data_IF_603798549255
#
_entry.id   IF_603798549255
#
_cell.length_a   1.000
_cell.length_b   1.000
_cell.length_c   1.000
_cell.angle_alpha   90.00
_cell.angle_beta   90.00
_cell.angle_gamma   90.00
#
_symmetry.space_group_name_H-M   'P 1'
#
loop_
_entity.id
_entity.type
_entity.pdbx_description
1 polymer ?
#
# COMPACT_ATOMS: atom_id res chain seq x y z
N UNK A 1 17.83 -2.32 4.81
CA UNK A 1 16.66 -3.41 4.69
C UNK A 1 14.94 -3.06 5.13
N UNK A 2 14.65 -3.43 3.93
CA UNK A 2 12.84 -2.53 4.37
C UNK A 2 12.27 -3.66 4.63
N UNK A 3 11.27 -2.94 5.00
CA UNK A 3 9.91 -3.28 5.51
C UNK A 3 8.66 -3.85 4.98
N UNK A 4 8.28 -5.06 4.84
CA UNK A 4 7.38 -5.35 3.84
C UNK A 4 6.04 -5.29 5.00
N UNK A 5 4.93 -4.84 4.31
CA UNK A 5 3.75 -5.59 5.37
C UNK A 5 2.84 -6.38 4.14
N UNK A 6 3.58 -7.70 5.02
CA UNK A 6 2.81 -8.83 4.37
C UNK A 6 1.78 -9.35 5.07
N UNK A 7 0.43 -9.63 4.22
CA UNK A 7 -1.14 -10.61 4.40
C UNK A 7 -0.94 -11.39 4.52
N UNK A 8 -1.07 -12.15 5.78
CA UNK A 8 -1.21 -13.98 6.15
C UNK A 8 -2.24 -14.48 5.01
N UNK A 9 -3.38 -13.84 4.15
CA UNK A 9 -4.06 -14.30 3.11
C UNK A 9 -4.56 -13.65 2.35
N UNK A 10 -4.79 -13.92 1.13
CA UNK A 10 -5.00 -12.67 0.25
C UNK A 10 -6.62 -11.96 1.20
N UNK A 11 -6.14 -10.90 0.84
CA UNK A 11 -7.21 -9.63 1.77
C UNK A 11 -8.65 -9.61 0.49
N UNK A 12 -10.04 -9.79 1.46
CA UNK A 12 -10.88 -9.11 0.36
C UNK A 12 -11.21 -7.65 0.75
N UNK A 13 -11.90 -7.28 -0.49
CA UNK A 13 -12.58 -5.58 0.16
C UNK A 13 -13.42 -5.70 1.48
N UNK A 14 -13.80 -6.37 1.72
CA UNK A 14 -14.51 -6.35 3.15
C UNK A 14 -13.75 -6.30 4.14
N UNK A 15 -12.88 -7.40 3.94
CA UNK A 15 -11.46 -6.75 5.25
C UNK A 15 -10.81 -5.70 5.88
N UNK A 16 -10.78 -5.03 4.34
CA UNK A 16 -9.97 -3.57 4.22
C UNK A 16 -11.26 -2.37 4.55
N UNK A 17 -12.49 -2.58 4.69
CA UNK A 17 -13.33 -1.97 4.69
C UNK A 17 -13.14 -0.85 6.01
N UNK A 18 -13.62 0.52 5.18
CA UNK A 18 -13.18 1.40 6.32
C UNK A 18 -12.19 2.27 6.30
N UNK A 19 -10.49 1.37 5.79
CA UNK A 19 -9.36 2.14 5.84
C UNK A 19 -9.50 3.18 4.76
N UNK A 20 -9.24 4.47 4.63
CA UNK A 20 -8.88 5.09 3.82
C UNK A 20 -7.47 6.05 3.89
N UNK A 21 -7.34 6.59 3.09
CA UNK A 21 -5.83 7.68 2.89
C UNK A 21 -6.49 8.75 2.00
N UNK A 22 -6.39 9.80 2.52
CA UNK A 22 -6.61 11.27 2.14
C UNK A 22 -8.17 10.88 1.15
N UNK A 23 -9.33 10.25 2.14
CA UNK A 23 -10.63 9.72 1.36
C UNK A 23 -10.39 8.80 0.29
N UNK A 24 -9.21 8.45 -0.52
CA UNK A 24 -9.42 7.39 -0.59
C UNK A 24 -9.90 5.81 0.41
N UNK A 25 -10.51 4.87 -0.82
CA UNK A 25 -10.32 3.58 -0.40
C UNK A 25 -10.31 2.44 -1.32
N UNK A 26 -10.00 0.95 -0.57
CA UNK A 26 -9.46 0.19 -1.66
C UNK A 26 -10.79 -0.26 -2.89
N UNK A 27 -10.17 -0.46 -3.66
CA UNK A 27 -11.32 -0.88 -5.03
C UNK A 27 -10.67 -2.40 -5.92
N UNK A 28 -11.60 -3.00 -6.48
CA UNK A 28 -11.12 -3.40 -7.31
C UNK A 28 -10.74 -3.16 -8.35
N UNK A 29 -9.68 -3.37 -9.19
CA UNK A 29 -9.27 -2.85 -10.53
C UNK A 29 -7.62 -3.14 -10.63
N UNK A 30 -7.77 -3.34 -11.97
CA UNK A 30 -5.69 -3.52 -12.61
C UNK A 30 -4.68 -2.94 -11.86
N UNK A 31 -4.18 -3.69 -10.90
CA UNK A 31 -3.14 -2.85 -10.70
C UNK A 31 -2.01 -2.84 -11.51
N UNK A 32 -0.91 -1.93 -11.05
CA UNK A 32 0.29 -1.90 -11.93
C UNK A 32 1.59 -2.73 -12.28
N UNK A 33 1.81 -3.44 -11.30
CA UNK A 33 2.71 -4.43 -11.21
C UNK A 33 1.74 -5.83 -11.32
N UNK A 34 0.69 -5.65 -11.49
CA UNK A 34 -0.15 -7.01 -11.86
C UNK A 34 -1.02 -7.12 -12.73
N UNK A 35 -0.93 -8.28 -13.79
CA UNK A 35 -1.69 -8.23 -15.15
C UNK A 35 -3.16 -8.59 -14.85
N UNK A 36 -3.43 -8.98 -13.22
CA UNK A 36 -5.03 -9.32 -12.91
C UNK A 36 -5.49 -8.23 -12.20
N UNK A 37 -7.21 -8.03 -11.91
CA UNK A 37 -7.27 -7.30 -11.24
C UNK A 37 -7.05 -7.34 -9.42
N UNK A 38 -6.91 -6.85 -8.98
CA UNK A 38 -6.29 -6.47 -7.23
C UNK A 38 -6.73 -5.65 -6.59
N UNK A 39 -6.67 -5.19 -5.42
CA UNK A 39 -6.81 -4.45 -4.48
C UNK A 39 -6.06 -3.92 -4.52
N UNK A 40 -6.57 -1.94 -5.27
CA UNK A 40 -6.10 -0.70 -5.02
C UNK A 40 -6.33 0.10 -4.39
N UNK A 41 -5.96 1.17 -3.63
CA UNK A 41 -6.60 2.39 -3.56
C UNK A 41 -5.50 3.64 -4.02
N UNK A 42 -6.45 3.96 -4.54
CA UNK A 42 -5.71 5.46 -5.70
C UNK A 42 -5.52 7.11 -4.85
N UNK A 43 -4.65 6.98 -4.58
CA UNK A 43 -4.48 7.93 -3.41
C UNK A 43 -4.31 9.86 -4.04
N UNK A 44 -4.91 10.59 -4.59
CA UNK A 44 -5.33 11.38 -5.17
C UNK A 44 -4.49 12.40 -4.56
N UNK A 45 -3.96 13.50 -5.25
CA UNK A 45 -3.50 15.00 -4.87
C UNK A 45 -2.46 14.77 -4.00
N UNK A 46 -2.28 13.46 -3.34
CA UNK A 46 -0.97 13.66 -2.04
C UNK A 46 0.12 13.48 -2.36
N UNK A 47 0.70 13.48 -3.35
CA UNK A 47 2.08 13.55 -3.30
C UNK A 47 2.91 14.16 -4.84
N UNK A 48 3.84 14.96 -5.09
CA UNK A 48 4.16 15.38 -6.01
C UNK A 48 3.87 14.69 -7.60
N UNK A 49 3.48 13.06 -6.86
CA UNK A 49 3.51 11.93 -8.35
C UNK A 49 2.39 11.16 -7.82
N UNK A 50 1.57 10.57 -8.90
CA UNK A 50 0.35 10.14 -8.39
C UNK A 50 1.09 8.95 -8.00
N UNK A 51 0.06 8.63 -6.86
CA UNK A 51 0.36 7.50 -5.80
C UNK A 51 -0.52 6.01 -5.36
N UNK A 52 -0.47 5.36 -5.02
CA UNK A 52 -1.16 4.01 -4.67
C UNK A 52 -0.92 2.95 -3.98
N UNK A 53 -1.87 2.74 -3.15
CA UNK A 53 -1.74 1.42 -2.57
C UNK A 53 -1.94 0.06 -3.53
N UNK A 54 -0.94 -0.57 -3.37
CA UNK A 54 -1.90 -2.33 -4.32
C UNK A 54 -1.58 -3.55 -3.02
N UNK A 55 -2.16 -3.98 -3.37
CA UNK A 55 -2.21 -5.64 -2.96
C UNK A 55 -1.40 -6.64 -4.17
N UNK A 56 0.19 -6.67 -3.70
CA UNK A 56 0.57 -6.99 -4.80
C UNK A 56 0.75 -8.96 -4.42
N UNK A 57 0.07 -9.73 -5.51
CA UNK A 57 0.46 -11.18 -5.13
C UNK A 57 1.64 -11.46 -6.19
N UNK A 58 2.39 -11.90 -4.78
CA UNK A 58 3.80 -13.24 -5.70
C UNK A 58 2.94 -14.74 -5.69
N UNK A 59 3.92 -15.41 -5.66
CA UNK A 59 3.80 -16.87 -6.08
C UNK A 59 3.03 -17.41 -4.73
N UNK A 60 3.90 -17.17 -3.64
CA UNK A 60 3.42 -17.73 -2.13
C UNK A 60 3.49 -16.62 -1.35
N UNK A 61 3.42 -15.60 -1.81
CA UNK A 61 2.90 -14.19 -0.58
C UNK A 61 2.29 -13.12 -1.72
N UNK A 62 1.40 -12.32 -0.43
CA UNK A 62 0.76 -11.13 -0.64
C UNK A 62 1.17 -9.94 0.34
N UNK A 63 1.48 -9.00 -0.33
CA UNK A 63 2.00 -7.42 -0.19
C UNK A 63 1.48 -6.71 -0.26
N UNK A 64 1.21 -5.63 1.24
CA UNK A 64 1.16 -4.42 0.40
C UNK A 64 2.46 -3.64 0.13
N UNK A 65 2.04 -3.00 -1.04
CA UNK A 65 2.98 -2.56 -2.22
C UNK A 65 2.53 -0.69 -1.67
N UNK A 66 3.44 0.16 -2.49
CA UNK A 66 2.92 1.71 -2.83
C UNK A 66 3.43 1.80 -3.96
N UNK A 67 2.92 2.33 -4.80
CA UNK A 67 3.16 2.60 -6.38
C UNK A 67 3.27 4.19 -6.35
N UNK A 68 4.23 4.63 -7.06
CA UNK A 68 4.58 6.06 -7.20
C UNK A 68 5.36 5.91 -8.83
N UNK A 69 3.88 7.12 -9.58
CA UNK A 69 4.52 7.22 -10.56
C UNK A 69 5.60 8.48 -10.84
N UNK A 70 6.95 8.05 -11.25
CA UNK A 70 7.64 8.92 -11.25
C UNK A 70 8.11 9.33 -13.17
N UNK A 71 9.15 10.04 -13.09
CA UNK A 71 9.19 10.75 -14.30
C UNK A 71 9.72 9.65 -15.40
N UNK A 72 10.77 8.87 -15.05
CA UNK A 72 11.04 7.56 -15.10
C UNK A 72 10.59 6.33 -15.60
N UNK A 73 9.04 6.25 -15.14
CA UNK A 73 8.24 5.24 -14.83
C UNK A 73 7.53 4.98 -13.39
N UNK A 74 6.66 3.93 -13.17
CA UNK A 74 5.83 3.26 -12.46
C UNK A 74 6.96 2.74 -11.21
N UNK A 75 7.18 3.32 -9.92
CA UNK A 75 8.75 2.51 -8.96
C UNK A 75 7.54 1.93 -7.79
N UNK A 76 8.09 0.59 -7.40
CA UNK A 76 7.40 0.40 -6.42
C UNK A 76 7.81 0.42 -4.84
N UNK A 77 7.60 0.51 -3.96
CA UNK A 77 8.18 0.56 -2.49
C UNK A 77 7.28 -0.31 -1.38
N UNK A 78 8.23 -1.00 -1.28
CA UNK A 78 7.89 -1.36 0.30
C UNK A 78 7.13 -0.68 1.53
N UNK A 79 6.43 -1.04 2.23
CA UNK A 79 5.63 -0.05 3.19
C UNK A 79 6.57 0.79 3.90
N UNK A 80 7.78 -0.35 4.82
CA UNK A 80 8.58 0.69 5.66
C UNK A 80 9.63 1.43 5.39
N UNK A 81 9.86 1.44 4.02
CA UNK A 81 10.87 1.94 3.52
C UNK A 81 10.12 3.33 2.97
N UNK A 82 8.79 2.72 2.49
CA UNK A 82 8.10 3.84 1.80
C UNK A 82 7.83 5.24 2.67
N UNK A 83 7.95 5.10 3.69
CA UNK A 83 7.19 6.34 4.74
C UNK A 83 8.64 7.25 5.11
N UNK A 84 10.06 6.66 4.92
CA UNK A 84 11.13 7.96 4.65
C UNK A 84 11.14 7.95 4.05
N UNK A 85 10.96 7.49 2.54
CA UNK A 85 11.70 8.16 1.68
C UNK A 85 10.88 8.79 0.70
N UNK A 86 9.36 8.91 0.67
CA UNK A 86 8.04 9.64 0.44
C UNK A 86 8.43 10.64 1.05
N UNK A 87 8.63 12.20 0.32
CA UNK A 87 7.86 13.20 0.85
C UNK A 87 6.83 13.51 0.92
N UNK A 88 6.03 13.22 2.07
CA UNK A 88 4.79 13.72 2.22
C UNK A 88 4.73 14.73 2.56
N UNK A 89 4.23 15.49 1.79
CA UNK A 89 3.40 16.79 2.05
C UNK A 89 2.31 17.08 2.69
N UNK A 90 1.78 16.56 3.35
CA UNK A 90 1.33 17.05 3.95
C UNK A 90 1.60 16.02 5.11
N UNK A 91 1.74 15.74 6.91
CA UNK A 91 1.59 14.92 7.46
C UNK A 91 0.93 14.48 8.55
N UNK A 92 -0.66 14.73 7.87
CA UNK A 92 -1.66 14.19 7.90
C UNK A 92 -1.79 12.87 7.47
N UNK A 93 -1.39 12.88 6.11
CA UNK A 93 -1.69 11.65 5.16
C UNK A 93 -0.35 10.63 5.94
N UNK A 94 0.60 11.46 6.16
CA UNK A 94 1.63 10.02 6.85
C UNK A 94 1.17 9.44 8.16
N UNK A 95 0.09 10.08 8.98
CA UNK A 95 -0.19 9.73 9.61
C UNK A 95 -1.46 8.71 9.76
N UNK A 96 -2.49 9.14 8.66
CA UNK A 96 -3.14 8.06 7.95
C UNK A 96 -2.69 6.50 7.51
N UNK A 97 -1.53 6.93 6.39
CA UNK A 97 -0.89 5.51 6.23
C UNK A 97 -0.10 5.13 7.10
N UNK A 98 0.30 5.23 8.64
CA UNK A 98 0.91 4.33 9.64
C UNK A 98 -0.51 3.75 10.22
N UNK A 99 -1.49 4.93 10.19
CA UNK A 99 -2.90 3.93 10.99
C UNK A 99 -3.52 2.72 9.96
N UNK A 100 -3.31 2.75 8.62
CA UNK A 100 -3.58 2.18 8.38
C UNK A 100 -2.81 0.51 7.80
N UNK A 101 -1.65 1.17 8.22
CA UNK A 101 -0.85 -0.55 8.34
C UNK A 101 -0.47 -1.07 9.72
N UNK A 102 -1.05 -0.06 10.86
CA UNK A 102 -1.09 -0.74 12.42
C UNK A 102 -2.29 -1.02 12.25
N UNK A 103 -3.24 -0.50 11.89
CA UNK A 103 -5.17 -1.69 11.59
C UNK A 103 -4.68 -2.62 11.13
N UNK A 104 -4.32 -2.73 9.85
CA UNK A 104 -3.68 -4.10 9.37
C UNK A 104 -3.58 -5.29 10.44
N UNK A 105 -2.33 -4.93 10.88
CA UNK A 105 -1.89 -5.73 11.95
C UNK A 105 -2.19 -5.83 13.04
N UNK A 106 -3.16 -4.92 13.64
CA UNK A 106 -3.87 -5.37 14.45
C UNK A 106 -5.13 -6.02 14.52
N UNK A 107 -6.04 -5.54 13.76
CA UNK A 107 -7.27 -6.55 12.94
C UNK A 107 -6.77 -8.16 12.37
N UNK A 108 -5.67 -8.52 12.50
CA UNK A 108 -4.64 -9.17 12.60
C UNK A 108 -4.33 -9.82 11.07
N UNK A 109 -4.73 -8.98 9.78
CA UNK A 109 -4.51 -9.33 8.62
C UNK A 109 -3.39 -9.18 7.94
N UNK A 110 -2.60 -8.77 8.90
CA UNK A 110 -0.77 -8.42 8.28
C UNK A 110 0.05 -8.58 9.20
N UNK A 111 1.26 -8.43 8.70
CA UNK A 111 2.65 -8.29 9.41
C UNK A 111 3.50 -8.16 9.12
N UNK A 112 4.48 -7.29 9.54
CA UNK A 112 5.75 -6.98 9.24
C UNK A 112 6.90 -7.97 8.99
N UNK A 113 7.36 -8.28 7.49
CA UNK A 113 8.23 -8.68 7.68
C UNK A 113 9.54 -8.13 7.19
N UNK A 114 11.17 -8.98 7.05
CA UNK A 114 12.17 -8.58 6.28
C UNK A 114 12.62 -8.79 5.29
N UNK A 115 12.70 -8.21 4.13
CA UNK A 115 13.14 -9.19 3.08
C UNK A 115 14.67 -9.20 3.17
N UNK A 116 15.14 -10.60 3.51
CA UNK A 116 16.33 -11.33 3.88
C UNK A 116 16.82 -11.06 2.50
#
# INVERSE_FOLDING_TARGET
MGKILRFKEEPTLLDLEGLSVNGATFIRDKGFFQSTETLIMRIPHTFRFSTSLEVYKGDEHCDLILVQFLTRGPEYWEMGDSFRRIGFRNPEIETQFKELCETLVTKGLAYWTEEQ
#
